data_IF_368618510331
#
_entry.id   IF_368618510331
#
_cell.length_a   1.000
_cell.length_b   1.000
_cell.length_c   1.000
_cell.angle_alpha   90.00
_cell.angle_beta   90.00
_cell.angle_gamma   90.00
#
_symmetry.space_group_name_H-M   'P 1'
#
loop_
_entity.id
_entity.type
_entity.pdbx_description
1 polymer ?
#
# COMPACT_ATOMS: atom_id res chain seq x y z
N UNK A 1 14.57 7.49 -53.30
CA UNK A 1 14.41 5.86 -53.08
C UNK A 1 12.59 6.16 -53.47
N UNK A 2 11.83 5.82 -54.19
CA UNK A 2 10.29 5.46 -54.14
C UNK A 2 9.71 4.54 -52.68
N UNK A 3 9.63 4.98 -51.77
CA UNK A 3 8.88 4.03 -50.74
C UNK A 3 7.02 4.11 -51.30
N UNK A 4 6.73 2.55 -51.91
CA UNK A 4 5.46 2.14 -52.02
C UNK A 4 5.11 2.18 -50.98
N UNK A 5 3.03 2.58 -51.11
CA UNK A 5 2.60 2.99 -50.24
C UNK A 5 2.27 1.83 -49.40
N UNK A 6 2.54 0.61 -49.31
CA UNK A 6 2.92 -0.69 -48.75
C UNK A 6 3.90 -0.43 -47.74
N UNK A 7 5.65 0.01 -47.88
CA UNK A 7 5.93 0.24 -47.08
C UNK A 7 6.51 1.60 -46.55
N UNK A 8 5.85 2.31 -46.81
CA UNK A 8 5.32 3.92 -45.50
C UNK A 8 4.08 3.32 -44.68
N UNK A 9 3.00 3.00 -44.62
CA UNK A 9 2.27 1.96 -43.57
C UNK A 9 2.72 1.06 -43.40
N UNK A 10 3.78 0.33 -43.58
CA UNK A 10 4.86 0.00 -42.36
C UNK A 10 5.77 0.55 -41.70
N UNK A 11 6.16 1.48 -42.05
CA UNK A 11 6.92 2.29 -41.33
C UNK A 11 6.23 2.93 -40.53
N UNK A 12 5.04 3.38 -40.79
CA UNK A 12 4.45 4.30 -39.90
C UNK A 12 3.40 3.23 -38.39
N UNK A 13 2.76 2.11 -39.00
CA UNK A 13 2.92 1.28 -37.57
C UNK A 13 4.08 1.00 -36.84
N UNK A 14 4.72 0.75 -37.35
CA UNK A 14 6.22 0.50 -36.42
C UNK A 14 6.40 1.85 -35.06
N UNK A 15 6.42 3.05 -36.03
CA UNK A 15 6.58 4.01 -34.95
C UNK A 15 5.66 4.22 -34.05
N UNK A 16 3.95 3.71 -34.81
CA UNK A 16 2.84 4.04 -33.31
C UNK A 16 3.15 2.68 -32.50
N UNK A 17 3.53 1.51 -32.80
CA UNK A 17 3.93 0.28 -31.92
C UNK A 17 5.25 1.36 -31.34
N UNK A 18 6.00 1.44 -31.09
CA UNK A 18 7.39 2.32 -31.03
C UNK A 18 6.89 3.35 -29.73
N UNK A 19 5.72 3.92 -30.30
CA UNK A 19 5.29 4.97 -29.34
C UNK A 19 4.43 4.57 -28.15
N UNK A 20 3.34 3.57 -28.53
CA UNK A 20 2.49 2.93 -27.26
C UNK A 20 3.23 1.90 -26.51
N UNK A 21 4.40 1.82 -27.04
CA UNK A 21 5.71 0.93 -26.36
C UNK A 21 5.97 1.75 -24.79
N UNK A 22 6.32 3.04 -25.22
CA UNK A 22 7.20 3.95 -24.47
C UNK A 22 6.31 4.38 -23.73
N UNK A 23 5.03 5.03 -24.01
CA UNK A 23 3.90 5.32 -22.88
C UNK A 23 3.32 3.78 -22.05
N UNK A 24 3.51 2.61 -22.72
CA UNK A 24 2.68 1.91 -21.51
C UNK A 24 3.68 1.12 -20.93
N UNK A 25 5.27 1.40 -21.28
CA UNK A 25 6.31 0.49 -20.44
C UNK A 25 6.90 1.97 -19.53
N UNK A 26 6.13 2.79 -19.28
CA UNK A 26 7.03 4.41 -18.43
C UNK A 26 6.34 3.84 -17.09
N UNK A 27 7.19 4.12 -16.55
CA UNK A 27 7.23 4.21 -14.89
C UNK A 27 6.20 4.72 -14.56
N UNK A 28 5.33 4.58 -13.91
CA UNK A 28 3.78 5.15 -12.92
C UNK A 28 4.07 6.06 -12.16
N UNK A 29 4.08 7.14 -11.77
CA UNK A 29 4.10 8.22 -10.66
C UNK A 29 3.80 7.47 -9.93
N UNK A 30 4.69 8.09 -8.36
CA UNK A 30 4.29 7.20 -7.32
C UNK A 30 3.24 7.53 -6.27
N UNK A 31 3.16 8.59 -6.75
CA UNK A 31 1.83 9.38 -6.53
C UNK A 31 0.07 8.97 -6.99
N UNK A 32 0.26 8.12 -8.23
CA UNK A 32 -0.88 7.78 -8.63
C UNK A 32 -0.87 6.79 -8.08
N UNK A 33 -0.55 5.74 -7.34
CA UNK A 33 -0.42 4.79 -6.47
C UNK A 33 -0.88 4.84 -4.77
N UNK A 34 -1.51 5.99 -4.84
CA UNK A 34 -2.57 5.61 -3.75
C UNK A 34 -3.36 5.49 -3.35
N UNK A 35 -3.28 4.07 -3.31
CA UNK A 35 -4.44 2.80 -2.65
C UNK A 35 -4.71 3.85 -1.52
N UNK A 36 -6.72 3.93 -1.56
CA UNK A 36 -7.21 4.79 -0.59
C UNK A 36 -7.24 3.86 0.43
N UNK A 37 -6.13 4.31 1.65
CA UNK A 37 -6.21 3.37 3.18
C UNK A 37 -7.70 3.37 3.84
N UNK A 38 -8.49 2.09 3.76
CA UNK A 38 -9.51 2.13 5.09
C UNK A 38 -8.65 2.42 6.05
N UNK A 39 -9.34 2.97 7.38
CA UNK A 39 -8.43 3.02 8.54
C UNK A 39 -10.07 3.09 9.45
N UNK A 40 -9.58 1.35 10.01
CA UNK A 40 -10.57 0.80 11.30
C UNK A 40 -10.18 1.36 12.71
N UNK A 41 -11.02 2.01 13.42
CA UNK A 41 -10.46 2.61 15.23
C UNK A 41 -11.35 1.32 15.77
N UNK A 42 -10.15 0.62 16.98
CA UNK A 42 -11.57 -0.45 17.89
C UNK A 42 -10.43 0.46 19.21
N UNK A 43 -11.38 0.51 19.94
CA UNK A 43 -10.96 0.69 21.12
C UNK A 43 -11.28 -0.26 22.20
N UNK A 44 -10.59 -0.26 23.16
CA UNK A 44 -10.72 -1.35 24.31
C UNK A 44 -9.14 -1.20 25.44
N UNK A 45 -9.42 -2.23 26.11
CA UNK A 45 -8.53 -2.34 27.58
C UNK A 45 -7.06 -3.55 27.24
N UNK A 46 -6.20 -2.69 27.47
CA UNK A 46 -4.88 -3.81 26.94
C UNK A 46 -5.00 -4.65 28.51
N UNK A 47 -4.44 -5.88 27.71
CA UNK A 47 -4.54 -7.04 28.97
C UNK A 47 -3.55 -6.54 29.91
N UNK A 48 -2.76 -6.15 30.00
CA UNK A 48 -1.63 -5.96 31.21
C UNK A 48 -1.96 -4.59 32.40
N UNK A 49 -2.88 -3.51 31.66
CA UNK A 49 -3.08 -2.41 32.02
C UNK A 49 -4.19 -1.30 32.16
N UNK A 50 -4.80 -1.29 33.06
CA UNK A 50 -6.61 -0.43 33.23
C UNK A 50 -6.20 0.93 31.85
N UNK A 51 -5.02 1.56 31.47
CA UNK A 51 -5.01 1.88 30.17
C UNK A 51 -6.03 1.34 29.16
N UNK A 52 -7.00 2.65 28.56
CA UNK A 52 -7.89 2.47 27.41
C UNK A 52 -6.55 2.71 26.27
N UNK A 53 -6.81 1.46 25.39
CA UNK A 53 -6.41 1.78 23.98
C UNK A 53 -6.93 2.06 23.06
N UNK A 54 -6.28 2.35 22.13
CA UNK A 54 -7.29 2.61 20.24
C UNK A 54 -5.90 2.18 19.85
N UNK A 55 -6.47 0.81 19.16
CA UNK A 55 -5.97 0.60 18.02
C UNK A 55 -6.49 0.66 16.55
N UNK A 56 -5.16 1.67 16.07
CA UNK A 56 -5.71 1.97 14.35
C UNK A 56 -5.02 1.20 13.61
N UNK A 57 -5.58 0.41 12.61
CA UNK A 57 -5.92 -0.46 11.65
C UNK A 57 -5.63 0.25 10.26
N UNK A 58 -4.34 -0.06 9.78
CA UNK A 58 -4.21 0.98 8.35
C UNK A 58 -4.53 -0.48 7.06
N UNK A 59 -5.52 -0.49 6.66
CA UNK A 59 -5.96 -1.50 5.36
C UNK A 59 -4.96 -1.59 4.33
N UNK A 60 -4.43 -0.14 3.91
CA UNK A 60 -3.70 -0.09 2.84
C UNK A 60 -2.05 -0.27 2.72
N UNK A 61 -1.51 -0.02 4.07
CA UNK A 61 -0.52 -0.66 3.98
C UNK A 61 -0.56 -1.80 5.48
N UNK A 62 -1.25 -2.23 5.56
CA UNK A 62 -1.41 -3.47 6.37
C UNK A 62 -0.59 -3.36 7.96
N UNK A 63 -0.89 -2.27 8.29
CA UNK A 63 -0.16 -1.98 9.96
C UNK A 63 -1.04 -1.44 11.33
N UNK A 64 -0.36 -1.69 12.12
CA UNK A 64 -1.68 -1.69 13.42
C UNK A 64 -0.66 -0.72 14.22
N UNK A 65 -1.13 0.19 14.47
CA UNK A 65 -0.86 1.25 15.53
C UNK A 65 -1.71 1.10 17.08
N UNK A 66 -1.19 1.16 18.53
CA UNK A 66 -2.04 1.06 19.07
C UNK A 66 -1.32 2.23 20.04
N UNK A 67 -2.25 3.31 20.16
CA UNK A 67 -2.00 4.77 21.07
C UNK A 67 -3.05 4.79 22.53
N UNK A 68 -2.70 5.18 23.12
CA UNK A 68 -3.07 5.29 24.37
C UNK A 68 -3.33 6.76 24.72
N UNK A 69 -4.27 7.41 25.71
CA UNK A 69 -4.58 8.90 25.82
C UNK A 69 -3.13 9.32 27.06
N UNK A 70 -2.17 10.02 26.75
CA UNK A 70 -1.57 10.38 28.54
C UNK A 70 -2.49 12.31 29.21
N UNK A 71 -3.47 12.09 30.07
CA UNK A 71 -3.79 12.69 30.43
C UNK A 71 -2.63 13.96 31.11
N UNK A 72 -1.48 13.38 31.38
CA UNK A 72 -0.45 14.55 32.01
C UNK A 72 -0.17 15.12 31.18
N UNK A 73 0.06 14.88 29.91
CA UNK A 73 0.25 15.34 28.42
C UNK A 73 -0.65 16.24 27.66
N UNK A 74 -2.16 15.85 27.47
CA UNK A 74 -3.14 16.24 26.77
C UNK A 74 -2.54 15.53 25.87
N UNK A 75 -2.42 14.13 25.64
CA UNK A 75 -1.75 13.78 23.96
C UNK A 75 -2.18 12.33 24.16
N UNK A 76 -2.03 11.80 22.61
CA UNK A 76 -2.27 10.35 22.13
C UNK A 76 -0.60 10.28 21.79
N UNK A 77 -0.57 8.92 22.81
CA UNK A 77 0.88 8.42 22.69
C UNK A 77 0.86 7.56 22.37
N UNK A 78 1.78 6.95 21.12
CA UNK A 78 1.87 5.36 20.73
C UNK A 78 2.53 4.66 21.22
N UNK A 79 2.06 3.21 21.53
CA UNK A 79 2.71 2.39 23.07
C UNK A 79 2.99 1.14 22.22
N UNK A 80 2.46 0.78 20.61
CA UNK A 80 2.57 -0.34 20.40
C UNK A 80 2.68 -0.10 18.77
N UNK A 81 3.42 -0.49 17.67
CA UNK A 81 3.21 -1.08 16.62
C UNK A 81 3.65 -2.68 16.00
N UNK A 82 2.63 -2.94 14.50
CA UNK A 82 2.90 -3.81 14.51
C UNK A 82 2.34 -3.92 12.88
N UNK A 83 3.37 -5.00 12.25
CA UNK A 83 2.81 -5.29 10.61
C UNK A 83 2.26 -6.20 10.40
N UNK A 84 1.13 -6.47 9.68
CA UNK A 84 0.46 -7.53 9.50
C UNK A 84 0.83 -8.19 8.84
N UNK A 85 1.80 -8.31 7.52
CA UNK A 85 2.20 -8.77 6.46
C UNK A 85 2.79 -9.96 7.45
N UNK A 86 3.87 -9.00 8.40
CA UNK A 86 4.95 -10.29 9.60
C UNK A 86 4.09 -11.21 9.90
N UNK A 87 2.96 -10.41 10.46
CA UNK A 87 1.87 -11.85 11.25
C UNK A 87 1.26 -12.52 10.21
N UNK A 88 0.58 -12.19 9.12
CA UNK A 88 0.08 -13.16 8.09
C UNK A 88 1.29 -14.53 8.05
N UNK A 89 2.89 -13.96 8.01
CA UNK A 89 3.59 -15.04 7.35
C UNK A 89 3.68 -16.33 8.18
N UNK A 90 3.63 -15.65 9.67
CA UNK A 90 4.14 -16.54 11.47
C UNK A 90 3.05 -17.57 11.03
N UNK A 91 1.60 -16.99 10.88
CA UNK A 91 0.58 -18.06 10.84
C UNK A 91 0.06 -19.00 9.96
N UNK A 92 0.66 -18.48 8.80
CA UNK A 92 0.76 -19.49 7.80
C UNK A 92 1.56 -20.42 8.12
N UNK A 93 2.57 -20.12 9.00
CA UNK A 93 3.51 -21.70 9.23
C UNK A 93 3.17 -22.59 10.19
N UNK A 94 2.31 -21.79 11.29
CA UNK A 94 1.78 -22.47 12.31
C UNK A 94 0.35 -22.93 11.44
N UNK A 95 -0.13 -23.25 10.48
CA UNK A 95 -0.83 -24.01 10.00
C UNK A 95 -0.89 -25.42 9.48
N UNK A 96 0.59 -25.28 8.50
CA UNK A 96 1.22 -26.25 7.46
C UNK A 96 1.81 -27.25 8.77
N UNK A 97 2.32 -27.18 10.14
CA UNK A 97 1.84 -28.33 11.02
C UNK A 97 1.29 -28.82 12.04
#
# INVERSE_FOLDING_TARGET
MRFTRVHGLILVNVALLGALALVSLSPRAQAQDRRRSNYLLASGFSKNDSAEALWIVDQGNQEVIAVTWDSNRNELVGIGYRDLNADAGVLRRGRSN
#
